data_IF_335014667775
#
_entry.id   IF_335014667775
#
_cell.length_a   1.000
_cell.length_b   1.000
_cell.length_c   1.000
_cell.angle_alpha   90.00
_cell.angle_beta   90.00
_cell.angle_gamma   90.00
#
_symmetry.space_group_name_H-M   'P 1'
#
loop_
_entity.id
_entity.type
_entity.pdbx_description
1 polymer ?
#
# COMPACT_ATOMS: atom_id res chain seq x y z
N UNK A 1 7.51 7.88 -10.18
CA UNK A 1 6.54 6.92 -8.88
C UNK A 1 6.91 5.54 -9.92
N UNK A 2 7.31 4.24 -9.08
CA UNK A 2 7.01 2.48 -9.93
C UNK A 2 6.38 2.10 -8.48
N UNK A 3 4.79 2.52 -8.40
CA UNK A 3 4.12 2.11 -8.00
C UNK A 3 4.53 -0.14 -7.72
N UNK A 4 4.67 -0.52 -6.47
CA UNK A 4 5.07 -1.89 -6.33
C UNK A 4 4.33 -2.68 -4.78
N UNK A 5 3.10 -3.57 -5.82
CA UNK A 5 2.50 -4.39 -4.66
C UNK A 5 3.57 -4.96 -3.89
N UNK A 6 3.47 -5.52 -2.48
CA UNK A 6 4.46 -6.07 -1.93
C UNK A 6 3.04 -7.12 -1.14
N UNK A 7 2.98 -8.14 -1.21
CA UNK A 7 2.12 -9.49 -0.28
C UNK A 7 3.21 -10.04 0.48
N UNK A 8 3.14 -10.54 1.67
CA UNK A 8 3.89 -10.77 2.38
C UNK A 8 2.78 -11.81 3.58
N UNK A 9 3.38 -13.57 3.74
CA UNK A 9 2.74 -13.95 4.53
C UNK A 9 3.66 -14.11 5.99
N UNK A 10 3.04 -13.49 7.23
CA UNK A 10 3.90 -13.40 8.46
C UNK A 10 2.86 -14.47 9.32
N UNK A 11 2.87 -13.92 11.21
CA UNK A 11 2.95 -15.14 12.00
C UNK A 11 0.93 -15.04 12.13
N UNK A 12 0.32 -16.06 12.84
CA UNK A 12 -0.43 -15.70 12.94
C UNK A 12 -1.45 -16.66 11.66
N UNK A 13 -0.97 -16.79 10.57
CA UNK A 13 -1.56 -17.13 9.35
C UNK A 13 -2.32 -16.70 8.45
N UNK A 14 -1.80 -14.82 8.91
CA UNK A 14 -2.06 -13.72 8.22
C UNK A 14 -0.88 -13.55 7.14
N UNK A 15 -2.02 -11.81 6.31
CA UNK A 15 -1.26 -11.71 5.11
C UNK A 15 -1.51 -10.27 5.32
N UNK A 16 -0.02 -9.27 4.85
CA UNK A 16 0.02 -8.29 4.88
C UNK A 16 0.13 -7.66 3.02
N UNK A 17 -0.35 -6.90 3.26
CA UNK A 17 -0.13 -5.55 1.92
C UNK A 17 0.25 -4.40 1.67
N UNK A 18 1.07 -4.09 0.90
CA UNK A 18 1.08 -2.84 1.11
C UNK A 18 1.62 -2.33 -0.63
N UNK A 19 1.53 -0.98 -0.83
CA UNK A 19 1.71 -0.36 -1.78
C UNK A 19 3.16 0.95 -1.82
N UNK A 20 4.29 0.77 -2.62
CA UNK A 20 5.29 1.59 -1.85
C UNK A 20 5.98 1.62 -3.79
N UNK A 21 6.69 2.69 -3.33
CA UNK A 21 7.56 3.02 -4.84
C UNK A 21 8.67 1.67 -4.63
N UNK A 22 8.76 0.95 -5.85
CA UNK A 22 9.81 0.28 -5.87
C UNK A 22 11.47 0.71 -5.71
N UNK A 23 11.36 2.25 -6.20
CA UNK A 23 12.45 2.75 -6.19
C UNK A 23 13.29 3.25 -4.83
N UNK A 24 12.37 2.78 -3.60
CA UNK A 24 12.14 3.77 -2.29
C UNK A 24 13.44 2.01 -1.91
N UNK A 25 14.60 3.14 -0.88
CA UNK A 25 15.44 1.84 -0.71
C UNK A 25 14.66 1.60 0.72
N UNK A 26 14.15 2.47 1.21
CA UNK A 26 13.76 1.74 2.63
C UNK A 26 12.38 1.71 2.72
N UNK A 27 11.42 0.49 2.83
CA UNK A 27 10.10 0.54 2.38
C UNK A 27 9.21 0.01 3.48
N UNK A 28 9.82 1.19 4.91
CA UNK A 28 8.91 1.42 5.87
C UNK A 28 8.05 2.12 6.02
N UNK A 29 7.94 3.24 5.11
CA UNK A 29 6.48 3.83 4.93
C UNK A 29 6.19 3.95 3.90
N UNK A 30 5.12 2.93 3.35
CA UNK A 30 4.76 2.70 2.24
C UNK A 30 3.30 3.91 2.22
N UNK A 31 2.73 3.76 1.12
CA UNK A 31 1.69 4.82 0.60
C UNK A 31 0.44 4.14 1.12
N UNK A 32 0.15 3.03 1.47
CA UNK A 32 -0.87 2.37 1.90
C UNK A 32 -0.57 1.18 1.92
N UNK A 33 -1.16 0.37 3.31
CA UNK A 33 -1.16 -0.77 3.69
C UNK A 33 -2.47 -1.87 4.21
N UNK A 34 -2.68 -3.38 3.99
CA UNK A 34 -3.32 -3.59 4.73
C UNK A 34 -3.03 -4.64 5.60
N UNK A 35 -3.12 -4.47 6.92
CA UNK A 35 -2.71 -6.21 7.35
C UNK A 35 -3.88 -6.88 8.49
N UNK A 36 -3.32 -8.09 8.60
CA UNK A 36 -4.32 -8.98 9.18
C UNK A 36 -5.23 -9.93 8.29
N UNK A 37 -4.90 -9.45 6.83
CA UNK A 37 -5.49 -10.59 5.70
C UNK A 37 -5.75 -11.55 6.46
N UNK A 38 -6.75 -12.36 6.33
CA UNK A 38 -7.56 -14.12 6.35
C UNK A 38 -6.20 -15.21 5.36
N UNK A 39 -6.14 -14.42 4.13
CA UNK A 39 -6.10 -15.22 2.80
C UNK A 39 -5.00 -14.22 2.08
N UNK A 40 -4.32 -15.24 1.28
CA UNK A 40 -3.33 -14.67 0.12
C UNK A 40 -4.38 -13.36 -0.57
N UNK A 41 -5.30 -14.30 -1.53
CA UNK A 41 -6.18 -13.42 -2.16
C UNK A 41 -6.75 -12.07 -1.65
N UNK A 42 -7.39 -12.38 -0.39
CA UNK A 42 -8.09 -11.19 0.11
C UNK A 42 -6.87 -10.17 0.10
N UNK A 43 -5.96 -10.20 0.49
CA UNK A 43 -4.11 -9.28 0.27
C UNK A 43 -4.39 -8.72 -0.92
N UNK A 44 -4.42 -9.55 -1.73
CA UNK A 44 -4.28 -8.95 -3.25
C UNK A 44 -5.00 -8.45 -3.88
N UNK A 45 -6.24 -8.93 -3.11
CA UNK A 45 -7.67 -8.15 -4.17
C UNK A 45 -7.64 -6.39 -3.13
N UNK A 46 -6.93 -6.38 -2.29
CA UNK A 46 -7.22 -5.53 -1.62
C UNK A 46 -6.19 -4.09 -2.13
N UNK A 47 -4.94 -5.01 -2.12
CA UNK A 47 -3.84 -4.22 -3.06
C UNK A 47 -4.14 -3.61 -4.42
N UNK A 48 -4.47 -4.48 -5.26
CA UNK A 48 -5.03 -4.16 -6.91
C UNK A 48 -6.48 -3.20 -6.99
N UNK A 49 -7.54 -3.23 -6.00
CA UNK A 49 -8.49 -2.31 -5.90
C UNK A 49 -7.31 -0.73 -5.23
N UNK A 50 -6.92 -0.54 -3.86
CA UNK A 50 -6.22 0.58 -3.69
C UNK A 50 -5.04 0.90 -5.09
N UNK A 51 -4.20 0.03 -6.25
CA UNK A 51 -3.47 0.41 -6.97
C UNK A 51 -4.26 1.35 -7.97
N UNK A 52 -5.50 0.73 -8.65
CA UNK A 52 -6.68 1.32 -9.10
C UNK A 52 -7.01 2.77 -8.54
N UNK A 53 -7.31 2.56 -7.31
CA UNK A 53 -7.60 3.86 -7.07
C UNK A 53 -6.55 5.02 -7.09
N UNK A 54 -5.16 4.63 -6.57
CA UNK A 54 -3.75 5.56 -6.57
C UNK A 54 -3.90 5.70 -8.42
N UNK A 55 -3.70 4.70 -9.12
CA UNK A 55 -3.41 5.27 -10.80
C UNK A 55 -4.43 6.55 -10.61
N UNK A 56 -5.81 6.25 -10.79
CA UNK A 56 -7.01 7.38 -10.55
C UNK A 56 -6.36 8.38 -10.40
N UNK A 57 -6.47 8.67 -8.99
CA UNK A 57 -5.60 9.62 -8.46
C UNK A 57 -4.55 10.25 -9.04
N UNK A 58 -3.32 9.70 -9.96
CA UNK A 58 -2.59 10.06 -10.09
C UNK A 58 -2.60 10.72 -11.32
N UNK A 59 -3.77 10.20 -12.36
CA UNK A 59 -4.22 10.72 -13.79
C UNK A 59 -4.90 11.90 -13.81
N UNK A 60 -5.68 12.47 -12.24
CA UNK A 60 -6.32 13.23 -12.12
C UNK A 60 -5.17 14.40 -11.68
N UNK A 61 -3.82 13.83 -11.07
CA UNK A 61 -2.93 15.49 -10.59
C UNK A 61 -2.17 15.15 -9.82
N UNK A 62 -3.10 14.16 -8.83
CA UNK A 62 -2.87 14.13 -7.16
C UNK A 62 -1.74 13.39 -7.02
N UNK A 63 -0.50 13.66 -5.95
CA UNK A 63 0.28 12.74 -5.49
C UNK A 63 0.21 11.89 -4.29
N UNK A 64 -0.12 10.39 -4.24
CA UNK A 64 -0.25 9.59 -3.11
C UNK A 64 0.87 10.32 -2.19
N UNK A 65 0.44 10.77 -0.93
CA UNK A 65 1.28 11.04 0.13
C UNK A 65 1.49 9.49 1.29
N UNK A 66 2.58 9.50 1.57
CA UNK A 66 3.13 8.47 1.91
C UNK A 66 2.23 8.58 3.96
N UNK A 67 2.25 7.54 4.32
CA UNK A 67 1.34 7.03 5.59
C UNK A 67 2.11 7.90 6.89
N UNK A 68 2.99 8.29 7.05
CA UNK A 68 3.55 9.43 7.99
C UNK A 68 2.83 10.54 7.71
N UNK A 69 3.17 10.92 6.87
CA UNK A 69 2.89 12.58 5.77
C UNK A 69 0.95 12.50 6.48
N UNK A 70 0.43 11.60 6.13
CA UNK A 70 -1.50 11.74 6.05
C UNK A 70 -1.35 11.74 7.58
N UNK A 71 -1.29 10.75 8.02
CA UNK A 71 -1.06 10.50 10.08
C UNK A 71 -1.18 11.76 10.63
N UNK A 72 -0.18 12.54 10.00
CA UNK A 72 0.15 14.23 10.88
C UNK A 72 -0.51 14.82 10.13
N UNK A 73 -1.49 14.75 9.02
CA UNK A 73 -2.25 16.04 8.93
C UNK A 73 -3.56 15.79 9.82
N UNK A 74 -3.80 14.47 10.27
CA UNK A 74 -5.46 14.54 10.85
C UNK A 74 -4.77 14.89 12.65
N UNK A 75 -3.99 15.14 13.03
CA UNK A 75 -3.46 15.75 14.72
C UNK A 75 -3.98 17.09 14.46
#
# INVERSE_FOLDING_TARGET
MKLKVRVVHYRHDCWYADIDDADDRQPDDPYWYADGCRTQAEAIALACSQLAAFDQRIAAGADPGRISETRTKAA
#
